data_IF_269163987768
#
_entry.id   IF_269163987768
#
_cell.length_a   1.000
_cell.length_b   1.000
_cell.length_c   1.000
_cell.angle_alpha   90.00
_cell.angle_beta   90.00
_cell.angle_gamma   90.00
#
_symmetry.space_group_name_H-M   'P 1'
#
loop_
_entity.id
_entity.type
_entity.pdbx_description
1 polymer ?
#
# COMPACT_ATOMS: atom_id res chain seq x y z
N UNK A 1 -23.04 -19.18 -4.32
CA UNK A 1 -22.54 -18.14 -4.15
C UNK A 1 -23.15 -17.74 -2.50
N UNK A 2 -24.18 -17.45 -2.72
CA UNK A 2 -25.15 -17.05 -1.54
C UNK A 2 -24.80 -18.24 -0.14
N UNK A 3 -24.81 -19.11 -0.25
CA UNK A 3 -24.58 -20.51 0.77
C UNK A 3 -23.12 -20.67 1.51
N UNK A 4 -21.86 -19.99 0.22
CA UNK A 4 -20.59 -20.28 0.83
C UNK A 4 -20.54 -18.82 2.31
N UNK A 5 -21.35 -17.70 0.82
CA UNK A 5 -21.04 -16.45 2.20
C UNK A 5 -22.02 -16.49 4.18
N UNK A 6 -22.78 -17.25 4.01
CA UNK A 6 -24.16 -17.40 5.31
C UNK A 6 -23.16 -18.29 6.02
N UNK A 7 -21.91 -19.85 5.79
CA UNK A 7 -21.30 -20.34 6.05
C UNK A 7 -20.13 -19.66 6.73
N UNK A 8 -19.53 -18.62 6.17
CA UNK A 8 -18.45 -18.31 6.99
C UNK A 8 -18.77 -17.08 7.45
N UNK A 9 -20.05 -16.41 7.57
CA UNK A 9 -20.14 -15.18 8.90
C UNK A 9 -20.90 -16.06 10.19
N UNK A 10 -21.56 -17.62 9.98
CA UNK A 10 -21.55 -18.43 10.91
C UNK A 10 -20.67 -19.37 11.44
N UNK A 11 -19.24 -19.30 11.24
CA UNK A 11 -18.24 -19.68 11.77
C UNK A 11 -16.99 -18.45 12.27
N UNK A 12 -17.26 -17.27 12.04
CA UNK A 12 -16.66 -16.15 12.79
C UNK A 12 -17.83 -14.84 12.86
N UNK A 13 -18.19 -14.80 13.97
CA UNK A 13 -18.84 -13.82 13.83
C UNK A 13 -18.30 -12.26 14.14
N UNK A 14 -19.12 -11.48 13.86
CA UNK A 14 -18.42 -10.05 13.98
C UNK A 14 -18.51 -9.72 15.93
N UNK A 15 -17.91 -9.96 16.43
CA UNK A 15 -17.31 -9.72 17.70
C UNK A 15 -17.19 -7.87 18.10
N UNK A 16 -17.54 -7.12 18.65
CA UNK A 16 -17.04 -5.71 18.66
C UNK A 16 -16.34 -6.24 20.24
N UNK A 17 -14.92 -5.92 19.99
CA UNK A 17 -13.52 -5.92 20.89
C UNK A 17 -13.45 -4.22 20.68
N UNK A 18 -13.58 -4.45 22.41
CA UNK A 18 -12.51 -2.93 22.62
C UNK A 18 -11.09 -2.72 22.45
N UNK A 19 -11.33 -1.74 21.32
CA UNK A 19 -10.30 -1.24 20.30
C UNK A 19 -8.84 -0.26 21.41
N UNK A 20 -8.42 -1.51 22.06
CA UNK A 20 -7.06 -0.98 22.72
C UNK A 20 -5.78 -0.65 22.02
N UNK A 21 -5.54 -0.69 20.73
CA UNK A 21 -5.16 -0.85 19.40
C UNK A 21 -3.58 0.14 19.06
N UNK A 22 -2.41 0.47 19.45
CA UNK A 22 -1.85 1.24 18.69
C UNK A 22 -1.10 1.43 18.03
N UNK A 23 -0.94 -0.12 16.91
CA UNK A 23 -0.22 0.37 16.21
C UNK A 23 -1.08 -0.79 14.51
N UNK A 24 -0.80 -0.39 13.60
CA UNK A 24 -1.47 -1.14 12.15
C UNK A 24 -1.28 -2.66 12.49
N UNK A 25 -0.48 -3.17 13.22
CA UNK A 25 -0.55 -4.52 12.91
C UNK A 25 -1.25 -4.94 14.22
N UNK A 26 -1.46 -4.60 15.29
CA UNK A 26 -2.24 -5.23 16.30
C UNK A 26 -3.60 -5.44 15.37
N UNK A 27 -4.45 -5.00 14.43
CA UNK A 27 -5.41 -5.51 14.42
C UNK A 27 -5.22 -6.62 13.40
N UNK A 28 -3.81 -7.24 12.82
CA UNK A 28 -3.22 -8.76 11.96
C UNK A 28 -3.79 -9.59 13.32
N UNK A 29 -2.67 -9.31 14.27
CA UNK A 29 -3.20 -10.30 15.73
C UNK A 29 -3.96 -10.49 16.00
N UNK A 30 -5.18 -9.58 15.93
CA UNK A 30 -6.96 -10.29 16.25
C UNK A 30 -7.21 -11.00 15.83
N UNK A 31 -6.74 -11.08 14.09
CA UNK A 31 -7.26 -11.95 13.23
C UNK A 31 -6.74 -13.35 12.89
N UNK A 32 -5.82 -14.21 14.30
CA UNK A 32 -5.10 -14.92 13.75
C UNK A 32 -6.25 -16.23 13.31
N UNK A 33 -7.19 -17.02 13.52
CA UNK A 33 -8.08 -17.81 12.98
C UNK A 33 -8.13 -17.25 11.31
N UNK A 34 -8.31 -16.32 10.98
CA UNK A 34 -8.12 -15.99 9.67
C UNK A 34 -6.69 -16.42 8.77
N UNK A 35 -5.96 -15.88 9.81
CA UNK A 35 -4.52 -15.72 9.20
C UNK A 35 -3.79 -17.38 9.01
N UNK A 36 -4.12 -18.10 10.03
CA UNK A 36 -4.30 -19.45 10.01
C UNK A 36 -4.71 -20.18 9.05
N UNK A 37 -6.12 -20.12 8.33
CA UNK A 37 -6.52 -20.75 7.11
C UNK A 37 -5.89 -20.03 5.88
N UNK A 38 -5.55 -18.29 6.07
CA UNK A 38 -5.14 -18.02 4.68
C UNK A 38 -3.89 -18.97 4.55
N UNK A 39 -3.38 -18.93 5.87
CA UNK A 39 -1.78 -19.72 5.35
C UNK A 39 -1.99 -21.33 4.89
N UNK A 40 -2.92 -22.03 5.30
CA UNK A 40 -2.95 -23.37 4.77
C UNK A 40 -3.45 -23.06 3.57
N UNK A 41 -4.27 -22.29 3.17
CA UNK A 41 -4.58 -22.09 1.71
C UNK A 41 -3.49 -21.95 0.71
N UNK A 42 -2.60 -21.04 1.53
CA UNK A 42 -1.02 -20.04 0.39
C UNK A 42 -0.47 -21.59 0.42
N UNK A 43 0.00 -22.86 1.78
CA UNK A 43 1.05 -23.95 1.77
C UNK A 43 0.08 -24.40 0.73
N UNK A 44 -1.50 -24.70 0.47
CA UNK A 44 -1.59 -25.45 -0.76
C UNK A 44 -1.50 -25.39 -1.95
N UNK A 45 -1.25 -23.45 -2.15
CA UNK A 45 -1.10 -23.08 -3.82
C UNK A 45 0.47 -23.47 -3.55
N UNK A 46 1.41 -23.04 -2.31
CA UNK A 46 2.70 -23.02 -2.46
C UNK A 46 2.83 -24.52 -3.11
N UNK A 47 2.62 -25.70 -3.09
CA UNK A 47 2.35 -27.03 -3.16
C UNK A 47 2.24 -27.51 -4.92
N UNK A 48 0.76 -27.08 -5.29
CA UNK A 48 0.23 -27.71 -6.18
C UNK A 48 0.79 -26.65 -7.56
N UNK A 49 1.15 -25.33 -7.63
CA UNK A 49 1.73 -24.53 -8.63
C UNK A 49 2.58 -25.07 -9.10
N UNK A 50 4.14 -25.45 -8.70
CA UNK A 50 5.25 -25.99 -8.92
C UNK A 50 5.09 -27.42 -9.64
N UNK A 51 4.00 -28.03 -8.84
CA UNK A 51 4.31 -29.37 -9.18
C UNK A 51 3.48 -29.80 -10.43
N UNK A 52 2.29 -29.01 -10.84
CA UNK A 52 2.12 -28.85 -12.30
C UNK A 52 3.03 -29.02 -13.25
N UNK A 53 3.98 -28.23 -13.14
CA UNK A 53 4.89 -28.19 -14.39
C UNK A 53 5.94 -29.81 -14.41
N UNK A 54 5.42 -30.74 -12.93
CA UNK A 54 6.02 -32.20 -13.64
C UNK A 54 5.32 -33.10 -14.68
N UNK A 55 4.25 -32.42 -15.15
CA UNK A 55 3.20 -32.72 -16.54
C UNK A 55 4.49 -32.80 -17.66
N UNK A 56 5.25 -31.78 -17.82
CA UNK A 56 6.26 -32.26 -18.69
C UNK A 56 6.93 -33.30 -18.94
N UNK A 57 7.14 -33.91 -17.64
CA UNK A 57 7.92 -35.40 -17.31
C UNK A 57 7.17 -36.50 -17.05
N UNK A 58 5.80 -36.09 -17.00
CA UNK A 58 5.09 -37.74 -17.26
C UNK A 58 4.46 -37.95 -18.37
N UNK A 59 4.02 -36.16 -19.15
CA UNK A 59 3.64 -36.56 -20.72
C UNK A 59 5.24 -37.25 -21.37
N UNK A 60 6.21 -36.57 -21.64
CA UNK A 60 7.57 -37.13 -21.95
C UNK A 60 7.94 -38.35 -22.15
N UNK A 61 8.07 -38.72 -21.20
CA UNK A 61 8.49 -40.04 -20.36
C UNK A 61 7.24 -41.14 -20.31
N UNK A 62 6.04 -40.87 -20.67
CA UNK A 62 5.10 -41.68 -21.03
C UNK A 62 5.13 -42.87 -22.07
N UNK A 63 4.84 -43.82 -21.98
CA UNK A 63 4.88 -45.21 -23.08
C UNK A 63 3.48 -45.45 -23.73
N UNK A 64 2.81 -45.13 -23.91
CA UNK A 64 1.32 -45.01 -23.75
C UNK A 64 0.28 -44.46 -24.18
N UNK A 65 -0.28 -44.47 -25.07
CA UNK A 65 -1.53 -42.98 -25.54
C UNK A 65 -2.42 -43.45 -24.11
N UNK A 66 -3.10 -44.60 -23.67
CA UNK A 66 -3.96 -44.48 -22.00
C UNK A 66 -3.19 -43.95 -20.70
N UNK A 67 -2.04 -43.84 -20.72
CA UNK A 67 -0.77 -43.06 -19.53
C UNK A 67 -0.57 -41.85 -20.06
N UNK A 68 -0.68 -41.26 -21.46
CA UNK A 68 -0.33 -39.71 -21.56
C UNK A 68 -2.00 -39.12 -21.20
N UNK A 69 -3.39 -39.71 -21.52
CA UNK A 69 -4.44 -39.31 -21.40
C UNK A 69 -4.69 -39.69 -19.75
N UNK A 70 -4.29 -40.31 -18.68
CA UNK A 70 -4.47 -40.24 -17.46
C UNK A 70 -3.69 -39.47 -17.00
N UNK A 71 -2.42 -39.12 -17.35
CA UNK A 71 -1.69 -37.86 -16.97
C UNK A 71 -1.66 -37.03 -17.53
N UNK A 72 -2.83 -36.73 -18.15
CA UNK A 72 -3.55 -34.98 -18.89
C UNK A 72 -4.45 -35.30 -17.58
N UNK A 73 -5.80 -36.06 -17.31
CA UNK A 73 -6.31 -35.87 -16.31
C UNK A 73 -5.96 -35.42 -15.01
N UNK A 74 -4.89 -35.64 -14.49
CA UNK A 74 -4.02 -35.33 -13.21
C UNK A 74 -3.49 -34.44 -13.54
N UNK A 75 -2.89 -33.77 -14.57
CA UNK A 75 -2.60 -32.58 -14.44
C UNK A 75 -4.16 -31.35 -14.77
N UNK A 76 -5.14 -31.40 -15.25
CA UNK A 76 -6.29 -30.90 -14.85
C UNK A 76 -6.62 -30.80 -13.31
N UNK A 77 -6.90 -32.08 -12.56
CA UNK A 77 -6.83 -32.33 -11.48
C UNK A 77 -6.05 -31.59 -10.61
N UNK A 78 -4.96 -31.47 -10.98
CA UNK A 78 -3.53 -30.34 -9.97
C UNK A 78 -4.15 -29.04 -10.55
N UNK A 79 -4.26 -28.46 -11.59
CA UNK A 79 -4.44 -27.23 -12.19
C UNK A 79 -5.70 -26.46 -11.59
N UNK A 80 -6.65 -27.27 -11.63
CA UNK A 80 -7.80 -27.10 -10.90
C UNK A 80 -7.77 -26.78 -9.35
N UNK A 81 -6.75 -27.57 -8.76
CA UNK A 81 -6.29 -28.02 -7.54
C UNK A 81 -5.59 -26.04 -7.17
N UNK A 82 -4.60 -26.20 -7.73
CA UNK A 82 -4.13 -24.92 -7.80
C UNK A 82 -5.00 -23.27 -7.86
N UNK A 83 -5.73 -23.44 -8.77
CA UNK A 83 -6.51 -22.23 -8.57
C UNK A 83 -7.68 -21.80 -7.78
N UNK A 84 -8.26 -23.43 -7.43
CA UNK A 84 -9.10 -23.45 -6.06
C UNK A 84 -8.42 -22.88 -4.87
N UNK A 85 -7.07 -23.28 -4.43
CA UNK A 85 -6.42 -22.99 -3.46
C UNK A 85 -6.05 -21.22 -3.70
N UNK A 86 -5.43 -21.13 -5.10
CA UNK A 86 -5.34 -20.15 -5.24
C UNK A 86 -6.52 -18.62 -4.86
N UNK A 87 -7.69 -19.06 -5.18
CA UNK A 87 -8.87 -18.30 -5.12
C UNK A 87 -9.23 -18.18 -3.27
N UNK A 88 -8.93 -19.08 -2.68
CA UNK A 88 -9.25 -19.27 -1.31
C UNK A 88 -8.48 -18.38 -0.99
N UNK A 89 -6.87 -18.68 -0.96
CA UNK A 89 -5.80 -17.56 0.02
C UNK A 89 -6.34 -15.96 -0.45
N UNK A 90 -6.29 -15.55 -1.67
CA UNK A 90 -6.36 -14.53 -2.19
C UNK A 90 -7.58 -13.44 -1.76
N UNK A 91 -9.02 -14.36 -1.91
CA UNK A 91 -10.26 -14.02 -0.97
C UNK A 91 -9.92 -14.08 0.76
N UNK A 92 -9.35 -14.89 1.37
CA UNK A 92 -9.02 -14.55 2.65
C UNK A 92 -8.59 -13.45 3.40
N UNK A 93 -7.31 -13.57 2.53
CA UNK A 93 -6.30 -12.19 2.63
C UNK A 93 -6.86 -10.60 2.57
N UNK A 94 -7.53 -11.02 1.78
CA UNK A 94 -8.42 -9.13 1.14
C UNK A 94 -9.06 -8.55 2.29
N UNK A 95 -9.50 -9.89 2.92
CA UNK A 95 -10.93 -9.46 3.70
C UNK A 95 -10.31 -9.29 4.88
N UNK A 96 -9.22 -9.94 5.36
CA UNK A 96 -8.20 -9.66 6.51
C UNK A 96 -7.65 -8.10 6.39
N UNK A 97 -7.54 -7.85 5.13
CA UNK A 97 -6.61 -6.04 5.03
C UNK A 97 -7.63 -5.66 4.94
N UNK A 98 -9.02 -6.15 4.30
CA UNK A 98 -9.84 -4.40 4.18
C UNK A 98 -10.32 -4.64 5.53
N UNK A 99 -10.78 -5.73 6.27
CA UNK A 99 -11.22 -5.35 7.88
C UNK A 99 -9.91 -4.71 8.65
N UNK A 100 -8.81 -4.87 8.32
CA UNK A 100 -7.91 -4.10 9.26
C UNK A 100 -7.88 -2.57 8.84
N UNK A 101 -7.48 -2.17 7.47
CA UNK A 101 -7.97 -0.85 6.99
C UNK A 101 -9.16 0.04 7.35
N UNK A 102 -10.44 -1.00 7.68
CA UNK A 102 -11.62 -0.31 7.99
C UNK A 102 -11.36 0.00 9.50
N UNK A 103 -10.60 -0.96 10.35
CA UNK A 103 -11.01 -0.57 11.97
C UNK A 103 -9.59 0.67 12.12
N UNK A 104 -8.68 1.01 11.39
CA UNK A 104 -7.41 2.13 11.23
C UNK A 104 -8.49 2.96 10.84
N UNK A 105 -9.33 3.17 9.91
CA UNK A 105 -10.31 4.08 9.90
C UNK A 105 -11.08 4.99 10.64
N UNK A 106 -11.54 3.55 11.46
CA UNK A 106 -12.70 3.77 12.66
C UNK A 106 -12.11 4.47 13.55
N UNK A 107 -10.55 3.88 13.94
CA UNK A 107 -9.87 4.57 14.63
C UNK A 107 -9.95 5.81 14.81
N UNK A 108 -9.07 6.05 13.36
CA UNK A 108 -8.16 7.59 12.98
C UNK A 108 -10.26 8.62 13.16
N UNK A 109 -10.95 8.23 12.48
CA UNK A 109 -12.30 9.36 12.65
C UNK A 109 -12.28 9.51 14.05
N UNK A 110 -12.49 8.38 15.10
CA UNK A 110 -12.96 8.48 16.43
C UNK A 110 -11.98 9.59 17.21
N UNK A 111 -10.58 9.29 16.55
CA UNK A 111 -9.67 10.33 17.33
C UNK A 111 -9.26 11.76 17.22
N UNK A 112 -9.83 11.58 15.72
CA UNK A 112 -10.28 13.52 14.89
C UNK A 112 -11.87 13.86 15.63
N UNK A 113 -12.49 12.86 16.05
CA UNK A 113 -13.75 13.65 16.58
C UNK A 113 -13.66 14.05 18.03
N UNK A 114 -12.35 13.27 18.65
CA UNK A 114 -12.51 14.24 19.76
C UNK A 114 -11.25 14.79 19.76
N UNK A 115 -10.64 15.48 18.92
CA UNK A 115 -9.85 16.74 18.98
C UNK A 115 -10.03 17.85 19.32
N UNK A 116 -9.63 18.60 20.08
CA UNK A 116 -10.16 20.34 20.08
C UNK A 116 -10.26 20.99 19.01
N UNK A 117 -11.23 21.58 18.78
CA UNK A 117 -11.18 22.72 17.65
C UNK A 117 -9.97 23.20 17.11
N UNK A 118 -8.91 23.97 17.98
CA UNK A 118 -7.62 24.05 18.11
C UNK A 118 -7.16 23.38 17.20
N UNK A 119 -6.63 21.91 17.69
CA UNK A 119 -6.00 20.99 17.20
C UNK A 119 -6.47 20.14 15.61
N UNK A 120 -7.92 20.82 15.34
CA UNK A 120 -8.67 20.37 14.33
C UNK A 120 -8.03 21.34 13.28
N UNK A 121 -7.91 22.43 13.68
CA UNK A 121 -7.77 24.12 12.60
C UNK A 121 -6.08 23.94 12.21
N UNK A 122 -5.19 23.35 13.19
CA UNK A 122 -3.77 23.21 13.22
C UNK A 122 -3.57 22.47 12.28
N UNK A 123 -4.27 21.53 11.53
CA UNK A 123 -3.60 20.27 10.48
C UNK A 123 -4.55 20.21 9.39
N UNK A 124 -5.77 20.94 9.36
CA UNK A 124 -6.92 21.37 8.44
C UNK A 124 -7.50 20.49 7.52
N UNK A 125 -8.15 20.23 7.00
CA UNK A 125 -9.64 19.05 7.15
C UNK A 125 -8.48 18.41 5.60
N UNK A 126 -7.95 18.91 4.86
CA UNK A 126 -7.16 18.23 3.48
C UNK A 126 -6.26 17.40 4.36
N UNK A 127 -5.75 17.10 4.81
CA UNK A 127 -4.56 16.93 6.04
C UNK A 127 -5.71 15.59 6.01
N UNK A 128 -6.89 15.28 7.06
CA UNK A 128 -7.28 14.51 7.51
C UNK A 128 -8.26 13.72 6.48
N UNK A 129 -8.62 14.46 5.07
CA UNK A 129 -9.15 13.65 4.29
C UNK A 129 -8.00 13.29 3.30
N UNK A 130 -6.76 13.47 3.47
CA UNK A 130 -5.43 12.85 2.94
C UNK A 130 -5.22 11.46 3.78
N UNK A 131 -5.58 11.64 5.42
CA UNK A 131 -5.25 10.31 5.91
C UNK A 131 -6.41 9.37 6.01
N UNK A 132 -7.69 9.66 5.74
CA UNK A 132 -8.91 8.61 5.71
C UNK A 132 -8.56 8.45 4.35
N UNK A 133 -8.36 8.75 3.13
CA UNK A 133 -8.50 8.01 1.88
C UNK A 133 -6.81 7.37 1.41
N UNK A 134 -6.07 8.74 0.80
CA UNK A 134 -4.56 8.03 0.13
C UNK A 134 -3.95 7.54 1.08
N UNK A 135 -3.66 7.91 2.41
CA UNK A 135 -2.92 7.19 3.34
C UNK A 135 -3.51 5.64 3.44
N UNK A 136 -4.67 5.95 4.20
CA UNK A 136 -5.39 4.37 4.11
C UNK A 136 -5.14 3.24 2.99
N UNK A 137 -5.74 3.38 1.46
CA UNK A 137 -5.17 3.13 0.03
C UNK A 137 -3.42 2.44 0.25
N UNK A 138 -2.78 3.45 0.48
CA UNK A 138 -1.06 3.61 0.29
C UNK A 138 -1.14 2.09 1.48
N UNK A 139 -1.84 2.35 2.61
CA UNK A 139 -1.14 1.31 3.68
C UNK A 139 -1.85 -0.41 3.08
N UNK A 140 -2.73 -0.16 2.44
CA UNK A 140 -3.34 -1.57 2.04
C UNK A 140 -2.61 -2.01 0.89
N UNK A 141 -2.30 -0.99 -0.15
CA UNK A 141 -1.94 -1.63 -1.35
C UNK A 141 -0.40 -1.72 -1.36
N UNK A 142 0.36 -1.07 -0.46
CA UNK A 142 1.79 -1.25 -0.54
C UNK A 142 2.41 -1.89 0.58
N UNK A 143 1.46 -1.50 1.86
CA UNK A 143 2.18 -2.26 2.97
C UNK A 143 1.24 -3.34 3.48
N UNK A 144 -0.46 -4.05 3.40
CA UNK A 144 -0.88 -5.04 3.61
C UNK A 144 -0.65 -6.12 2.07
N UNK A 145 -0.90 -5.56 1.28
CA UNK A 145 -0.93 -6.85 0.10
C UNK A 145 0.73 -6.92 -0.48
N UNK A 146 1.40 -6.19 0.06
CA UNK A 146 2.64 -6.42 0.38
C UNK A 146 3.67 -7.54 0.78
N UNK A 147 3.06 -7.60 2.44
CA UNK A 147 3.29 -8.44 3.28
C UNK A 147 2.35 -9.89 2.92
N UNK A 148 1.20 -9.89 1.92
CA UNK A 148 0.57 -11.11 1.56
C UNK A 148 1.30 -11.75 0.41
N UNK A 149 1.66 -10.68 -0.78
CA UNK A 149 2.76 -11.19 -1.63
C UNK A 149 4.12 -11.76 -1.36
N UNK A 150 4.67 -11.38 -0.13
CA UNK A 150 5.82 -11.92 0.40
C UNK A 150 5.77 -13.33 0.76
N UNK A 151 4.85 -13.35 1.64
CA UNK A 151 4.36 -14.64 1.97
C UNK A 151 3.91 -15.58 1.28
N UNK A 152 2.95 -15.77 -0.03
CA UNK A 152 2.95 -15.94 -1.34
C UNK A 152 3.78 -16.47 -1.94
N UNK A 153 4.45 -15.80 -2.56
CA UNK A 153 6.13 -16.13 -3.46
C UNK A 153 6.69 -16.52 -2.53
N UNK A 154 7.23 -16.59 -1.45
CA UNK A 154 8.06 -17.07 -0.84
C UNK A 154 7.64 -18.69 -0.43
N UNK A 155 6.30 -18.57 -0.12
CA UNK A 155 6.14 -20.42 -0.18
C UNK A 155 6.17 -21.11 -1.18
N UNK A 156 5.93 -20.69 -1.98
CA UNK A 156 5.98 -20.84 -3.69
C UNK A 156 7.24 -21.10 -4.15
N UNK A 157 8.39 -20.72 -3.56
CA UNK A 157 9.88 -20.54 -3.99
C UNK A 157 10.51 -21.40 -3.38
N UNK A 158 9.84 -21.84 -2.23
CA UNK A 158 10.59 -22.70 -1.13
C UNK A 158 10.23 -24.22 -1.94
N UNK A 159 9.04 -24.35 -1.88
CA UNK A 159 8.50 -25.48 -2.61
C UNK A 159 9.11 -25.77 -3.80
N UNK A 160 9.10 -24.71 -4.81
CA UNK A 160 10.04 -24.86 -6.40
C UNK A 160 11.21 -25.66 -5.67
N UNK A 161 12.40 -24.96 -4.65
CA UNK A 161 13.73 -25.47 -4.32
C UNK A 161 13.37 -26.58 -3.77
N UNK A 162 12.82 -26.52 -2.99
CA UNK A 162 12.12 -28.24 -2.53
C UNK A 162 12.24 -29.87 -3.26
N UNK A 163 11.30 -29.35 -4.30
CA UNK A 163 10.92 -30.17 -5.27
C UNK A 163 12.96 -30.28 -6.65
N UNK A 164 13.69 -28.92 -6.44
CA UNK A 164 14.76 -29.04 -7.23
C UNK A 164 15.50 -29.84 -6.36
N UNK A 165 15.61 -29.84 -4.68
CA UNK A 165 16.10 -30.62 -4.28
C UNK A 165 15.79 -32.18 -4.77
N UNK A 166 14.78 -32.79 -4.30
CA UNK A 166 14.05 -33.45 -5.40
C UNK A 166 14.93 -34.38 -6.14
N UNK A 167 14.71 -33.70 -7.13
CA UNK A 167 15.20 -33.63 -8.62
C UNK A 167 16.10 -34.13 -8.90
N UNK A 168 17.39 -33.28 -8.67
CA UNK A 168 18.51 -33.31 -8.38
C UNK A 168 19.36 -31.88 -7.63
N UNK A 169 20.54 -32.59 -6.93
CA UNK A 169 20.80 -31.07 -6.02
C UNK A 169 21.74 -30.55 -7.16
N UNK A 170 22.53 -31.17 -7.77
CA UNK A 170 23.20 -30.31 -8.99
C UNK A 170 22.11 -28.90 -9.71
N UNK A 171 21.03 -29.65 -9.97
CA UNK A 171 20.01 -29.02 -10.63
C UNK A 171 19.77 -27.46 -9.85
N UNK A 172 19.61 -28.27 -8.49
CA UNK A 172 19.56 -26.94 -7.26
C UNK A 172 20.32 -26.25 -7.47
N UNK A 173 21.64 -26.33 -7.25
CA UNK A 173 22.77 -25.54 -7.41
C UNK A 173 22.92 -24.56 -9.12
N UNK A 174 22.36 -25.15 -9.61
CA UNK A 174 22.45 -24.57 -10.91
C UNK A 174 21.68 -23.18 -10.98
N UNK A 175 20.37 -23.74 -10.78
CA UNK A 175 19.07 -22.22 -10.24
C UNK A 175 19.43 -21.46 -9.68
N UNK A 176 19.94 -21.94 -8.21
CA UNK A 176 20.40 -20.90 -7.29
C UNK A 176 21.94 -19.93 -8.04
N UNK A 177 22.83 -20.29 -8.18
CA UNK A 177 24.02 -19.54 -9.62
C UNK A 177 23.31 -18.76 -10.05
N UNK A 178 22.63 -19.26 -10.93
CA UNK A 178 21.91 -18.60 -11.97
C UNK A 178 21.13 -17.16 -11.71
N UNK A 179 20.28 -17.97 -10.53
CA UNK A 179 19.64 -16.74 -10.40
C UNK A 179 20.45 -15.26 -10.26
N UNK A 180 21.30 -15.75 -9.33
CA UNK A 180 22.11 -14.26 -8.54
C UNK A 180 22.41 -13.11 -9.62
N UNK A 181 22.96 -13.15 -10.95
CA UNK A 181 23.19 -12.30 -11.68
C UNK A 181 21.91 -11.03 -12.45
N UNK A 182 20.51 -11.34 -12.22
CA UNK A 182 18.87 -10.49 -12.20
C UNK A 182 18.73 -9.93 -11.22
N UNK A 183 19.13 -10.30 -9.78
CA UNK A 183 19.14 -9.87 -8.54
C UNK A 183 20.06 -8.78 -7.98
N UNK A 184 21.57 -9.05 -8.90
CA UNK A 184 22.97 -8.31 -8.59
C UNK A 184 22.50 -7.20 -9.33
N UNK A 185 22.09 -7.24 -10.88
CA UNK A 185 22.44 -6.49 -11.99
C UNK A 185 21.59 -4.91 -11.86
N UNK A 186 20.47 -4.94 -11.71
CA UNK A 186 19.56 -3.87 -11.03
C UNK A 186 20.29 -2.92 -10.33
N UNK A 187 20.95 -3.58 -8.91
CA UNK A 187 21.95 -2.51 -8.19
C UNK A 187 22.70 -1.75 -9.17
N UNK A 188 23.58 -1.95 -10.10
CA UNK A 188 24.17 -1.24 -10.82
C UNK A 188 23.65 -0.17 -11.36
N UNK A 189 22.62 -0.19 -12.37
CA UNK A 189 21.37 0.33 -12.92
C UNK A 189 20.70 1.40 -12.58
N UNK A 190 20.67 0.98 -10.79
CA UNK A 190 20.02 1.80 -10.34
C UNK A 190 20.40 3.27 -9.81
N UNK A 191 21.31 3.60 -10.35
CA UNK A 191 21.98 5.10 -9.68
C UNK A 191 21.27 5.98 -11.06
N UNK A 192 21.58 5.45 -12.08
CA UNK A 192 20.95 6.30 -13.79
C UNK A 192 20.01 6.63 -13.35
N UNK A 193 18.79 5.37 -13.21
CA UNK A 193 17.07 5.27 -12.72
C UNK A 193 16.97 6.28 -11.44
N UNK A 194 17.60 6.60 -10.69
CA UNK A 194 17.61 7.30 -9.67
C UNK A 194 17.67 9.35 -10.04
N UNK A 195 18.74 9.07 -10.85
CA UNK A 195 19.29 10.58 -11.14
C UNK A 195 18.55 10.70 -12.66
N UNK A 196 17.93 10.19 -12.80
CA UNK A 196 16.91 10.34 -13.88
C UNK A 196 15.38 10.24 -13.31
N UNK A 197 14.82 9.61 -12.46
CA UNK A 197 14.11 10.08 -11.24
C UNK A 197 13.71 11.11 -10.84
N UNK A 198 15.16 11.52 -9.95
CA UNK A 198 15.08 12.66 -9.27
C UNK A 198 14.75 13.80 -10.40
N UNK A 199 15.59 13.76 -11.39
CA UNK A 199 15.57 14.96 -12.39
C UNK A 199 14.24 15.50 -13.14
N UNK A 200 13.44 14.00 -13.29
CA UNK A 200 11.74 14.39 -14.06
C UNK A 200 10.51 14.84 -12.46
N UNK A 201 11.06 14.28 -11.34
CA UNK A 201 10.33 14.78 -10.12
C UNK A 201 10.69 16.27 -9.99
N UNK A 202 11.86 16.89 -10.09
CA UNK A 202 11.78 18.61 -9.88
C UNK A 202 11.29 18.52 -10.94
N UNK A 203 11.67 18.80 -12.03
CA UNK A 203 11.01 19.02 -13.55
C UNK A 203 9.43 18.81 -13.63
N UNK A 204 9.06 18.40 -13.13
CA UNK A 204 7.43 18.03 -12.72
C UNK A 204 6.81 19.02 -11.56
N UNK A 205 7.63 19.19 -10.64
CA UNK A 205 7.23 19.79 -9.51
C UNK A 205 7.35 21.96 -10.15
N UNK A 206 8.34 21.90 -11.07
CA UNK A 206 8.51 23.13 -11.41
C UNK A 206 6.93 23.40 -12.66
N UNK A 207 6.73 22.10 -13.43
CA UNK A 207 6.37 22.27 -14.19
C UNK A 207 4.54 22.34 -13.31
N UNK A 208 4.16 21.44 -12.64
CA UNK A 208 3.29 21.94 -11.53
C UNK A 208 2.87 23.43 -10.70
N UNK A 209 3.53 23.78 -10.50
CA UNK A 209 4.22 25.62 -10.19
C UNK A 209 3.89 26.26 -10.91
N UNK A 210 4.41 25.97 -12.38
CA UNK A 210 3.78 27.07 -13.74
C UNK A 210 2.00 26.88 -13.89
N UNK A 211 1.87 25.76 -13.92
CA UNK A 211 0.55 25.38 -14.38
C UNK A 211 -0.33 26.25 -13.16
N UNK A 212 -0.19 26.19 -12.16
CA UNK A 212 -1.23 26.61 -10.94
C UNK A 212 -0.86 28.16 -10.69
N UNK A 213 0.07 28.76 -11.32
CA UNK A 213 0.50 30.17 -11.20
C UNK A 213 -0.41 30.48 -12.58
N UNK A 214 -0.35 30.04 -13.84
CA UNK A 214 -1.43 30.23 -15.19
C UNK A 214 -2.48 29.77 -14.49
N UNK A 215 -3.07 29.50 -13.99
CA UNK A 215 -5.06 28.52 -13.71
C UNK A 215 -5.27 29.49 -12.64
N UNK A 216 -4.08 30.35 -11.33
CA UNK A 216 -4.52 31.48 -10.77
C UNK A 216 -4.54 32.46 -11.53
N UNK A 217 -3.89 32.91 -12.29
CA UNK A 217 -3.50 33.68 -13.20
C UNK A 217 -4.99 33.96 -14.69
N UNK A 218 -5.88 32.94 -14.48
CA UNK A 218 -6.70 32.82 -15.72
C UNK A 218 -7.72 34.13 -16.06
N UNK A 219 -8.28 34.79 -15.03
CA UNK A 219 -8.64 36.31 -14.98
C UNK A 219 -7.90 36.98 -15.66
N UNK A 220 -6.67 37.48 -15.02
CA UNK A 220 -5.70 38.42 -15.76
C UNK A 220 -5.34 38.51 -17.42
N UNK A 221 -5.14 37.44 -17.67
CA UNK A 221 -5.01 36.48 -18.55
C UNK A 221 -5.71 37.16 -19.66
N UNK A 222 -7.16 36.30 -19.62
CA UNK A 222 -8.05 36.79 -20.29
C UNK A 222 -8.57 38.27 -20.46
N UNK A 223 -8.42 39.50 -19.48
CA UNK A 223 -8.37 40.40 -19.25
C UNK A 223 -7.97 41.59 -20.29
N UNK A 224 -6.44 40.63 -20.53
CA UNK A 224 -5.04 41.39 -21.14
C UNK A 224 -5.23 40.59 -22.86
N UNK A 225 -6.25 39.76 -22.91
CA UNK A 225 -6.26 39.01 -24.61
C UNK A 225 -4.68 38.29 -24.44
N UNK A 226 -4.52 38.00 -23.37
CA UNK A 226 -2.81 37.28 -23.68
C UNK A 226 -2.60 35.73 -23.78
N UNK A 227 -3.76 34.91 -24.23
CA UNK A 227 -4.36 33.65 -24.19
C UNK A 227 -2.88 32.91 -25.22
N UNK A 228 -2.68 33.69 -26.30
CA UNK A 228 -1.22 32.58 -27.17
C UNK A 228 -0.11 32.78 -26.51
N UNK A 229 0.22 34.27 -26.08
CA UNK A 229 1.37 34.01 -25.63
C UNK A 229 1.33 33.35 -24.12
N UNK A 230 0.56 32.79 -23.53
CA UNK A 230 0.48 31.97 -22.01
C UNK A 230 0.31 30.72 -22.33
N UNK A 231 -0.24 30.08 -23.49
CA UNK A 231 -0.24 28.76 -24.05
C UNK A 231 1.44 28.30 -24.84
N UNK A 232 1.90 29.77 -25.23
CA UNK A 232 3.60 29.08 -25.77
C UNK A 232 4.68 29.13 -24.80
N UNK A 233 4.23 29.54 -23.34
CA UNK A 233 4.74 29.12 -22.34
C UNK A 233 4.62 28.55 -21.64
N UNK A 234 3.55 27.73 -21.22
CA UNK A 234 2.76 26.52 -21.31
C UNK A 234 3.50 25.48 -22.16
N UNK A 235 3.77 25.24 -23.45
CA UNK A 235 4.01 24.76 -24.40
C UNK A 235 5.49 24.42 -23.80
N UNK A 236 6.28 25.51 -23.68
CA UNK A 236 8.14 25.37 -23.39
C UNK A 236 7.89 24.27 -22.14
N UNK A 237 7.00 24.39 -21.35
CA UNK A 237 7.42 23.97 -20.00
C UNK A 237 7.18 22.59 -19.95
N UNK A 238 5.84 22.45 -20.78
CA UNK A 238 4.84 20.89 -20.90
C UNK A 238 6.49 20.21 -21.75
N UNK A 239 7.65 21.00 -22.77
CA UNK A 239 8.39 20.24 -23.85
C UNK A 239 9.04 19.97 -22.57
N UNK A 240 9.64 21.04 -21.49
CA UNK A 240 10.67 19.75 -20.57
C UNK A 240 10.38 19.34 -19.71
N UNK A 241 8.81 18.90 -19.06
CA UNK A 241 8.93 18.33 -18.81
C UNK A 241 8.42 16.60 -18.98
N UNK A 242 7.83 16.73 -20.16
CA UNK A 242 8.33 15.64 -21.48
C UNK A 242 9.29 14.69 -21.91
N UNK A 243 10.53 15.83 -21.59
CA UNK A 243 11.90 15.32 -22.37
C UNK A 243 12.63 14.54 -21.01
N UNK A 244 12.53 15.41 -19.48
CA UNK A 244 12.68 14.78 -18.69
C UNK A 244 11.76 13.46 -18.71
N UNK A 245 10.37 13.29 -18.62
CA UNK A 245 9.97 12.40 -18.38
C UNK A 245 10.86 10.83 -19.33
N UNK A 246 10.62 11.26 -20.81
CA UNK A 246 11.37 10.42 -21.93
C UNK A 246 12.52 9.94 -21.48
N UNK A 247 13.56 10.27 -20.67
CA UNK A 247 14.25 10.28 -19.76
C UNK A 247 14.61 9.48 -18.97
N UNK A 248 14.07 9.46 -18.31
CA UNK A 248 13.45 8.71 -16.76
C UNK A 248 12.58 7.13 -17.65
N UNK A 249 11.85 7.07 -18.22
CA UNK A 249 10.89 6.27 -18.69
C UNK A 249 12.32 4.92 -19.55
N UNK A 250 13.19 6.02 -20.17
CA UNK A 250 14.10 5.13 -21.67
C UNK A 250 15.01 4.32 -20.27
N UNK A 251 15.23 5.43 -19.11
CA UNK A 251 16.15 4.40 -18.61
C UNK A 251 15.77 3.08 -17.55
N UNK A 252 14.29 3.13 -17.20
CA UNK A 252 13.65 2.49 -16.66
C UNK A 252 12.99 1.36 -17.39
N UNK A 253 13.13 1.14 -18.91
CA UNK A 253 13.04 0.27 -20.20
C UNK A 253 14.13 -0.24 -20.40
N UNK A 254 15.29 0.40 -20.60
CA UNK A 254 16.36 -0.61 -20.59
C UNK A 254 16.68 -1.17 -19.37
N UNK A 255 16.41 -0.74 -17.77
CA UNK A 255 16.46 -1.60 -16.93
C UNK A 255 15.83 -3.10 -17.03
N UNK A 256 14.60 -2.64 -17.44
CA UNK A 256 13.43 -3.85 -17.48
C UNK A 256 13.84 -4.57 -18.73
N UNK A 257 13.94 -4.37 -19.61
CA UNK A 257 14.83 -4.89 -21.08
C UNK A 257 15.89 -5.94 -20.70
N UNK A 258 17.12 -5.36 -19.66
CA UNK A 258 18.36 -6.08 -19.57
C UNK A 258 18.18 -7.39 -18.54
N UNK A 259 17.31 -6.82 -17.38
CA UNK A 259 17.15 -7.96 -16.76
C UNK A 259 15.86 -9.42 -17.05
N UNK A 260 15.01 -9.08 -18.26
CA UNK A 260 14.51 -9.22 -18.78
C UNK A 260 15.16 -10.56 -19.73
N UNK A 261 16.08 -10.03 -20.55
CA UNK A 261 17.43 -10.37 -21.33
C UNK A 261 17.76 -11.59 -20.11
N UNK A 262 18.43 -10.79 -19.02
CA UNK A 262 19.14 -12.41 -18.30
C UNK A 262 18.34 -13.45 -17.93
N UNK A 263 17.05 -12.87 -17.50
CA UNK A 263 15.59 -13.91 -16.81
C UNK A 263 15.73 -14.70 -18.19
N UNK A 264 15.59 -13.70 -19.41
CA UNK A 264 15.18 -15.69 -20.30
C UNK A 264 16.31 -16.67 -20.67
N UNK A 265 17.43 -16.03 -20.22
CA UNK A 265 18.93 -16.83 -20.81
C UNK A 265 18.86 -18.35 -19.13
N UNK A 266 18.05 -17.64 -18.70
CA UNK A 266 17.90 -18.76 -16.96
C UNK A 266 17.45 -19.85 -17.31
N UNK A 267 16.48 -20.15 -18.66
CA UNK A 267 15.74 -21.27 -19.00
C UNK A 267 16.73 -22.09 -19.65
N UNK A 268 17.80 -21.64 -20.52
CA UNK A 268 18.60 -22.14 -21.65
C UNK A 268 19.57 -23.55 -20.96
N UNK A 269 19.93 -21.92 -20.21
CA UNK A 269 21.28 -22.93 -19.28
C UNK A 269 20.78 -23.77 -18.06
N UNK A 270 19.45 -23.58 -17.25
CA UNK A 270 19.29 -24.71 -16.79
C UNK A 270 19.37 -26.06 -17.87
N UNK A 271 18.21 -26.10 -18.90
CA UNK A 271 17.73 -27.14 -19.68
C UNK A 271 19.67 -27.36 -20.37
N UNK A 272 20.87 -26.76 -20.67
CA UNK A 272 21.91 -27.28 -21.16
C UNK A 272 22.54 -28.09 -19.92
N UNK A 273 22.28 -27.80 -18.50
CA UNK A 273 22.83 -28.33 -17.48
C UNK A 273 22.23 -29.88 -17.24
N UNK A 274 20.51 -29.79 -17.70
CA UNK A 274 19.83 -30.60 -17.28
C UNK A 274 20.24 -32.06 -18.58
N UNK A 275 20.79 -31.42 -19.51
CA UNK A 275 21.31 -32.18 -20.49
C UNK A 275 22.29 -33.18 -20.55
N UNK A 276 23.16 -32.26 -19.92
CA UNK A 276 24.80 -33.00 -19.37
C UNK A 276 24.14 -34.23 -18.29
N UNK A 277 23.79 -34.06 -17.58
CA UNK A 277 22.84 -34.88 -16.69
C UNK A 277 21.91 -35.96 -17.57
N UNK A 278 21.42 -36.06 -18.51
CA UNK A 278 20.46 -36.61 -19.09
C UNK A 278 21.41 -37.82 -20.21
N UNK A 279 22.58 -36.45 -20.82
CA UNK A 279 23.90 -37.82 -21.76
C UNK A 279 24.23 -38.54 -20.51
N UNK A 280 24.46 -38.32 -19.35
CA UNK A 280 25.57 -39.40 -17.88
C UNK A 280 24.34 -40.04 -18.03
N UNK A 281 23.17 -40.36 -18.36
CA UNK A 281 21.93 -41.74 -17.28
C UNK A 281 21.57 -40.91 -15.98
N UNK A 282 21.79 -39.57 -15.64
CA UNK A 282 21.36 -39.24 -14.04
C UNK A 282 20.18 -38.91 -14.35
N UNK A 283 19.48 -38.56 -15.53
CA UNK A 283 17.97 -37.67 -15.59
C UNK A 283 17.36 -38.07 -16.89
N UNK A 284 15.83 -38.29 -16.83
CA UNK A 284 15.35 -38.43 -17.89
C UNK A 284 15.00 -36.86 -18.60
N UNK A 285 14.42 -37.38 -20.09
CA UNK A 285 14.40 -36.20 -20.70
C UNK A 285 13.31 -35.29 -20.44
N UNK A 286 11.99 -35.97 -19.67
CA UNK A 286 11.24 -35.26 -19.07
C UNK A 286 11.13 -34.62 -17.91
N UNK A 287 12.19 -35.06 -17.16
CA UNK A 287 12.67 -34.57 -16.09
C UNK A 287 13.49 -33.06 -15.82
N UNK A 288 14.47 -33.52 -17.00
CA UNK A 288 15.05 -32.02 -17.82
C UNK A 288 14.13 -30.63 -18.57
N UNK A 289 13.04 -31.47 -18.93
CA UNK A 289 12.29 -30.38 -19.53
C UNK A 289 11.48 -29.62 -18.04
N UNK A 290 11.50 -30.53 -17.61
CA UNK A 290 10.14 -30.41 -15.92
C UNK A 290 11.47 -29.21 -15.02
N UNK A 291 12.52 -29.28 -14.77
CA UNK A 291 13.29 -28.22 -14.09
C UNK A 291 13.22 -27.37 -14.70
N UNK A 292 14.02 -27.35 -16.26
CA UNK A 292 13.84 -25.84 -16.99
C UNK A 292 12.66 -25.07 -17.07
N UNK A 293 11.38 -25.92 -16.74
CA UNK A 293 10.07 -24.93 -16.74
C UNK A 293 9.96 -24.51 -15.01
N UNK A 294 10.33 -25.13 -14.31
CA UNK A 294 9.87 -24.75 -13.06
C UNK A 294 11.32 -23.55 -12.48
N UNK A 295 12.09 -23.15 -13.48
CA UNK A 295 13.08 -22.15 -13.17
C UNK A 295 11.94 -21.12 -12.97
N UNK A 296 11.10 -20.55 -13.53
CA UNK A 296 10.33 -19.49 -13.38
C UNK A 296 9.72 -19.77 -11.99
N UNK A 297 9.26 -19.89 -11.27
CA UNK A 297 8.89 -20.92 -10.23
C UNK A 297 10.30 -20.25 -8.58
N UNK A 298 11.21 -20.04 -9.30
CA UNK A 298 12.16 -19.63 -8.55
C UNK A 298 12.21 -17.82 -8.69
N UNK A 299 12.98 -17.37 -10.23
CA UNK A 299 12.63 -16.29 -10.43
C UNK A 299 12.04 -15.13 -10.26
N UNK A 300 10.91 -15.55 -10.76
CA UNK A 300 9.65 -14.78 -10.55
C UNK A 300 9.53 -14.27 -8.67
N UNK A 301 9.61 -15.20 -8.00
CA UNK A 301 8.90 -15.08 -6.79
C UNK A 301 10.28 -13.90 -6.36
N UNK A 302 11.57 -14.31 -6.76
CA UNK A 302 12.51 -13.56 -6.48
C UNK A 302 12.38 -11.96 -6.60
N UNK A 303 11.93 -11.69 -7.83
CA UNK A 303 11.73 -10.03 -8.05
C UNK A 303 10.10 -9.70 -7.36
N UNK A 304 9.44 -10.96 -7.18
CA UNK A 304 8.57 -10.27 -6.62
C UNK A 304 8.44 -9.85 -5.10
N UNK A 305 9.22 -10.72 -4.18
CA UNK A 305 9.19 -10.57 -3.26
C UNK A 305 10.00 -9.55 -3.24
N UNK A 306 11.38 -8.85 -3.78
CA UNK A 306 11.99 -7.73 -3.63
C UNK A 306 11.59 -6.27 -3.74
N UNK A 307 10.54 -6.48 -4.84
CA UNK A 307 9.90 -4.89 -5.22
C UNK A 307 8.91 -4.78 -3.96
N UNK A 308 7.96 -6.10 -3.54
CA UNK A 308 7.54 -6.10 -2.17
C UNK A 308 7.84 -5.30 -1.17
N UNK A 309 9.66 -5.91 -0.64
CA UNK A 309 9.72 -5.49 0.50
C UNK A 309 10.29 -4.11 0.36
N UNK A 310 10.68 -3.81 -0.84
CA UNK A 310 10.63 -2.01 -1.25
C UNK A 310 9.48 -1.15 -1.40
N UNK A 311 8.50 -1.75 -1.03
CA UNK A 311 7.01 -1.16 -0.91
C UNK A 311 6.67 -1.03 0.62
N UNK A 312 6.94 -2.35 1.27
CA UNK A 312 6.83 -2.59 2.61
C UNK A 312 7.45 -1.47 3.50
N UNK A 313 8.85 -1.09 2.77
CA UNK A 313 10.05 -0.56 3.37
C UNK A 313 10.04 1.02 3.28
N UNK A 314 9.06 1.70 1.71
CA UNK A 314 8.81 2.70 1.56
C UNK A 314 8.00 3.48 2.33
N UNK A 315 6.70 2.32 2.64
CA UNK A 315 5.21 2.75 3.31
C UNK A 315 5.45 3.09 4.96
N UNK A 316 7.08 3.30 5.63
CA UNK A 316 7.30 3.55 6.89
C UNK A 316 6.50 4.57 7.05
N UNK A 317 7.06 5.79 6.48
CA UNK A 317 6.61 7.05 7.01
C UNK A 317 4.86 7.16 6.92
N UNK A 318 4.31 6.44 6.23
CA UNK A 318 2.57 6.77 6.13
C UNK A 318 2.23 6.09 7.05
N UNK A 319 2.71 4.31 7.39
CA UNK A 319 2.44 4.07 8.92
C UNK A 319 2.61 4.65 9.88
N UNK A 320 3.56 5.24 10.19
CA UNK A 320 3.96 6.28 11.23
C UNK A 320 2.76 7.35 11.36
N UNK A 321 2.28 8.17 9.97
CA UNK A 321 1.88 8.95 10.17
C UNK A 321 -0.11 8.85 11.01
N UNK A 322 -0.22 7.32 10.08
CA UNK A 322 -1.63 6.64 10.87
C UNK A 322 -1.11 6.25 12.09
N UNK A 323 -0.33 5.89 12.49
CA UNK A 323 0.06 5.24 14.00
C UNK A 323 -0.15 6.29 15.08
N UNK A 324 0.06 7.57 14.47
CA UNK A 324 0.55 8.93 15.32
C UNK A 324 -1.20 9.64 15.17
N UNK A 325 -1.79 9.56 13.89
CA UNK A 325 -3.26 9.88 13.84
C UNK A 325 -4.37 8.71 14.75
N UNK A 326 -3.79 7.27 15.54
CA UNK A 326 -4.47 6.50 15.88
C UNK A 326 -4.00 7.05 17.52
N UNK A 327 -2.54 7.78 17.60
CA UNK A 327 -2.48 7.65 19.37
C UNK A 327 -2.79 8.77 19.76
N UNK A 328 -4.07 9.17 19.36
CA UNK A 328 -4.82 11.02 20.05
C UNK A 328 -5.28 10.78 21.63
N UNK A 329 -6.03 11.79 21.98
CA UNK A 329 -6.22 11.90 23.71
C UNK A 329 -7.06 10.70 23.79
N UNK A 330 -7.49 9.87 24.61
CA UNK A 330 -8.70 9.11 24.95
C UNK A 330 -9.79 9.79 25.42
N UNK A 331 -11.12 9.49 24.93
CA UNK A 331 -11.92 9.68 25.42
C UNK A 331 -12.14 10.35 26.69
N UNK A 332 -12.57 11.98 26.55
CA UNK A 332 -12.78 12.60 27.49
C UNK A 332 -13.95 12.12 28.05
N UNK A 333 -14.20 11.88 29.22
CA UNK A 333 -15.35 10.95 29.90
C UNK A 333 -16.20 12.37 29.67
N UNK A 334 -17.53 12.10 29.58
CA UNK A 334 -18.65 13.00 29.02
C UNK A 334 -18.25 13.98 30.62
N UNK A 335 -18.32 15.10 30.17
CA UNK A 335 -18.06 16.16 31.32
C UNK A 335 -19.29 15.95 32.08
N UNK A 336 -19.25 16.15 32.94
CA UNK A 336 -20.28 16.66 34.10
C UNK A 336 -21.89 17.23 33.65
N UNK A 337 -22.69 16.66 33.60
CA UNK A 337 -23.67 17.23 33.23
C UNK A 337 -23.57 19.06 33.91
N UNK A 338 -23.61 19.78 33.34
CA UNK A 338 -24.15 21.17 33.86
C UNK A 338 -25.05 21.02 33.99
N UNK A 339 -26.19 21.71 35.61
CA UNK A 339 -27.10 22.01 35.84
C UNK A 339 -27.93 23.14 34.86
N UNK A 340 -28.46 24.15 35.69
CA UNK A 340 -28.89 25.54 34.95
C UNK A 340 -28.35 25.96 35.16
N UNK A 341 -27.37 26.98 33.76
CA UNK A 341 -26.19 27.70 33.93
C UNK A 341 -26.47 29.08 34.76
N UNK A 342 -26.13 29.67 35.51
CA UNK A 342 -26.50 30.97 36.37
C UNK A 342 -25.83 32.26 35.94
N UNK A 343 -24.64 31.82 35.36
CA UNK A 343 -24.03 33.02 34.79
C UNK A 343 -22.98 32.44 34.19
N UNK A 344 -22.66 33.49 33.09
CA UNK A 344 -20.98 33.39 32.40
C UNK A 344 -20.39 34.52 32.71
N UNK A 345 -18.86 34.55 32.95
CA UNK A 345 -18.45 35.85 33.19
C UNK A 345 -16.86 35.35 32.73
N UNK A 346 -16.52 36.50 32.18
CA UNK A 346 -15.23 36.85 31.39
C UNK A 346 -14.40 37.56 32.52
N UNK A 347 -13.92 37.47 32.84
CA UNK A 347 -12.06 38.18 33.68
C UNK A 347 -11.14 38.94 33.03
N UNK A 348 -11.43 39.68 32.43
CA UNK A 348 -9.61 40.27 31.43
C UNK A 348 -9.32 39.38 30.66
N UNK A 349 -10.02 38.46 29.63
CA UNK A 349 -10.12 37.39 28.87
C UNK A 349 -8.87 38.41 27.69
N UNK A 350 -7.86 37.62 27.51
CA UNK A 350 -7.07 37.96 26.26
C UNK A 350 -6.73 36.88 25.36
N UNK A 351 -7.20 36.84 24.07
CA UNK A 351 -6.99 35.78 23.51
C UNK A 351 -5.63 35.93 21.68
N UNK A 352 -5.28 35.14 21.94
CA UNK A 352 -4.19 35.34 20.30
C UNK A 352 -4.38 34.00 19.75
N UNK A 353 -5.04 33.31 18.47
CA UNK A 353 -4.99 32.65 17.65
C UNK A 353 -3.30 31.79 17.46
N UNK A 354 -2.98 30.68 17.45
CA UNK A 354 -1.87 30.38 17.07
C UNK A 354 -1.19 30.94 15.96
N UNK A 355 0.51 31.51 15.89
CA UNK A 355 1.17 32.08 15.12
C UNK A 355 0.46 33.67 14.79
N UNK A 356 -0.56 34.13 15.20
CA UNK A 356 -0.86 35.91 15.01
C UNK A 356 -0.29 36.30 15.69
N UNK A 357 0.37 37.53 15.04
CA UNK A 357 1.33 38.54 15.22
C UNK A 357 0.60 39.63 16.64
N UNK A 358 -0.15 39.42 16.65
CA UNK A 358 -1.49 40.68 18.05
C UNK A 358 -2.14 40.03 18.72
N UNK A 359 -2.77 40.17 19.16
CA UNK A 359 -3.89 39.66 20.41
C UNK A 359 -5.04 40.09 19.57
N UNK A 360 -5.94 39.19 19.43
CA UNK A 360 -7.73 39.57 18.60
C UNK A 360 -8.57 39.62 19.95
N UNK A 361 -8.16 39.35 20.98
CA UNK A 361 -9.19 40.34 22.10
C UNK A 361 -7.82 40.52 23.43
N UNK A 362 -8.23 41.73 24.12
CA UNK A 362 -7.63 42.21 24.99
C UNK A 362 -8.76 42.68 26.26
N UNK A 363 -8.50 41.93 27.50
CA UNK A 363 -8.78 42.24 28.38
C UNK A 363 -10.38 42.27 28.59
N UNK A 364 -11.17 41.96 27.67
CA UNK A 364 -12.70 41.79 27.75
C UNK A 364 -12.99 40.94 29.06
N UNK A 365 -14.07 42.29 29.39
CA UNK A 365 -14.71 41.85 30.61
C UNK A 365 -16.27 41.85 30.52
N UNK A 366 -17.25 40.61 30.58
CA UNK A 366 -18.35 40.25 30.04
C UNK A 366 -18.83 39.38 31.32
N UNK A 367 -20.36 39.60 31.80
CA UNK A 367 -21.49 38.60 32.72
C UNK A 367 -22.56 38.94 31.88
N UNK A 368 -22.59 37.35 32.10
CA UNK A 368 -24.31 37.15 31.27
C UNK A 368 -25.01 36.37 32.17
N UNK A 369 -26.37 36.67 32.80
CA UNK A 369 -26.95 35.61 33.23
C UNK A 369 -27.64 34.67 32.78
N UNK A 370 -27.58 33.61 33.35
CA UNK A 370 -28.51 32.39 32.61
C UNK A 370 -29.88 32.59 32.09
N UNK A 371 -30.19 33.67 32.42
CA UNK A 371 -31.98 33.94 32.09
C UNK A 371 -32.06 35.34 30.42
N UNK A 372 -30.74 35.48 30.51
CA UNK A 372 -30.42 36.71 29.88
C UNK A 372 -30.34 36.51 28.34
N UNK A 373 -30.40 37.87 27.38
CA UNK A 373 -30.35 37.44 25.99
C UNK A 373 -29.34 38.43 25.76
N UNK A 374 -27.84 37.90 25.57
CA UNK A 374 -26.64 39.15 25.27
C UNK A 374 -26.41 39.17 23.83
N UNK A 375 -26.59 40.35 23.20
CA UNK A 375 -26.13 40.35 21.74
C UNK A 375 -24.86 41.31 21.49
N UNK A 376 -23.94 40.53 21.32
CA UNK A 376 -22.70 41.03 20.60
C UNK A 376 -22.58 41.74 19.30
N UNK A 377 -22.26 43.26 19.44
CA UNK A 377 -22.38 43.84 18.34
C UNK A 377 -20.95 44.96 17.99
N UNK A 378 -20.43 45.33 16.93
CA UNK A 378 -19.06 45.84 16.42
C UNK A 378 -18.83 45.28 14.93
N UNK A 379 -17.76 46.31 14.99
CA UNK A 379 -17.47 46.05 13.31
C UNK A 379 -16.91 44.56 12.84
N UNK A 380 -16.50 44.51 12.00
CA UNK A 380 -15.91 43.10 11.17
C UNK A 380 -14.53 43.04 11.34
N UNK A 381 -14.50 42.27 12.11
CA UNK A 381 -12.88 41.43 12.55
C UNK A 381 -12.65 41.93 14.10
N UNK A 382 -13.61 42.61 14.54
CA UNK A 382 -13.54 42.65 16.34
C UNK A 382 -13.22 42.06 17.20
N UNK A 383 -13.51 41.05 16.48
CA UNK A 383 -13.36 39.69 17.35
C UNK A 383 -14.54 38.70 18.19
N UNK A 384 -15.93 39.15 18.01
CA UNK A 384 -17.11 38.50 18.47
C UNK A 384 -17.04 36.98 18.50
N UNK A 385 -16.90 36.63 17.09
CA UNK A 385 -16.80 34.91 16.78
C UNK A 385 -15.59 34.46 17.56
N UNK A 386 -14.59 35.09 17.93
CA UNK A 386 -13.58 34.70 18.34
C UNK A 386 -13.61 34.63 20.28
N UNK A 387 -14.79 35.62 20.73
CA UNK A 387 -15.27 35.40 21.98
C UNK A 387 -16.23 34.28 22.18
N UNK A 388 -16.61 34.14 20.79
CA UNK A 388 -18.27 33.31 20.84
C UNK A 388 -16.93 31.78 21.31
N UNK A 389 -16.01 31.54 20.20
CA UNK A 389 -15.56 30.25 20.46
C UNK A 389 -14.76 30.09 21.68
N UNK A 390 -14.04 30.74 22.46
CA UNK A 390 -13.99 31.02 23.60
C UNK A 390 -14.85 29.96 24.81
N UNK A 391 -16.18 30.82 24.31
CA UNK A 391 -16.93 30.49 25.50
C UNK A 391 -17.82 29.59 25.20
N UNK A 392 -17.78 28.56 24.06
CA UNK A 392 -17.78 27.29 23.49
C UNK A 392 -16.54 26.52 24.04
N UNK A 393 -15.22 27.30 24.27
CA UNK A 393 -14.35 26.14 24.77
C UNK A 393 -13.62 25.55 23.92
N UNK A 394 -13.31 25.88 22.55
CA UNK A 394 -12.72 25.59 21.39
C UNK A 394 -11.63 25.80 21.73
N UNK A 395 -11.02 26.84 22.24
CA UNK A 395 -9.56 26.80 22.64
C UNK A 395 -9.59 27.06 24.26
N UNK A 396 -9.13 25.77 24.49
CA UNK A 396 -8.66 25.72 25.79
C UNK A 396 -7.68 26.67 26.14
N UNK A 397 -7.76 27.47 27.72
CA UNK A 397 -6.55 28.32 28.18
C UNK A 397 -5.37 27.19 28.20
#
# INVERSE_FOLDING_TARGET
MLYWNQLFTRVFPEEDVEMKHRTVNDYFKQQWPRLILFAAFTLGVSFFAPLKNFQLKWLIDSKSKQEALGYMGLVFAITFSSWFFERLSRRSFTRIACGAVEQVRQRILEQVLYRTVAQYNAEGDAAYLSLLTTDLRTLYDDYYMSLFSIVFWGGIMLCALAMYLYISPVMLLAILLVTIPPLVLPRRMNERLKATRDAFSLQMADYTQQLKELLGGFEIIRSFLREDAYAALHQKAARKARESELDYQQSQNAMVTNTSLISNLIFPVVMLVGLFLAFDGRLTMGTVSTAASMANFVITPCHQIAQCWAKVRSSKGIRQRLEAAMSGPEKVSAGRAIGKLEHIECKDTGFSYPGAAAPVLRGVRLTVSGQEKAVLVGESGCGKSTLAKLLFQYYPD
#
